data_IF_929303671223
#
_entry.id   IF_929303671223
#
_cell.length_a   1.000
_cell.length_b   1.000
_cell.length_c   1.000
_cell.angle_alpha   90.00
_cell.angle_beta   90.00
_cell.angle_gamma   90.00
#
_symmetry.space_group_name_H-M   'P 1'
#
loop_
_entity.id
_entity.type
_entity.pdbx_description
1 polymer ?
#
# COMPACT_ATOMS: atom_id res chain seq x y z
N UNK A 1 20.96 -0.21 -11.09
CA UNK A 1 21.84 -0.72 -10.07
C UNK A 1 21.81 -1.90 -9.46
N UNK A 2 22.98 -2.95 -9.35
CA UNK A 2 22.33 -4.13 -8.84
C UNK A 2 23.50 -3.82 -7.47
N UNK A 3 22.70 -4.55 -6.20
CA UNK A 3 23.47 -5.35 -4.89
C UNK A 3 23.45 -6.35 -4.89
N UNK A 4 24.04 -7.37 -4.37
CA UNK A 4 24.20 -8.62 -3.74
C UNK A 4 24.88 -8.49 -2.58
N UNK A 5 24.29 -8.89 -1.35
CA UNK A 5 24.67 -9.07 0.02
C UNK A 5 23.89 -7.96 1.23
N UNK A 6 24.11 -8.25 2.01
CA UNK A 6 23.66 -7.74 3.47
C UNK A 6 24.23 -5.56 3.16
N UNK A 7 23.60 -4.61 2.97
CA UNK A 7 23.87 -3.49 2.75
C UNK A 7 23.56 -2.63 3.42
N UNK A 8 24.18 -1.48 4.28
CA UNK A 8 23.76 -0.40 5.68
C UNK A 8 23.15 0.29 5.47
N UNK A 9 23.19 0.51 3.52
CA UNK A 9 21.88 1.59 3.00
C UNK A 9 22.77 1.82 1.60
N UNK A 10 21.60 2.46 0.49
CA UNK A 10 21.80 2.51 -0.45
C UNK A 10 21.30 4.17 -0.68
N UNK A 11 21.45 5.05 -1.27
CA UNK A 11 21.37 6.25 -1.57
C UNK A 11 21.57 6.58 -3.32
N UNK A 12 20.38 7.24 -3.66
CA UNK A 12 20.80 8.02 -4.76
C UNK A 12 19.88 8.96 -5.50
N UNK A 13 20.62 10.22 -5.67
CA UNK A 13 20.13 11.22 -5.97
C UNK A 13 19.02 11.52 -7.56
N UNK A 14 19.86 10.52 -8.22
CA UNK A 14 19.20 10.88 -9.87
C UNK A 14 18.43 9.96 -10.75
N UNK A 15 17.51 9.97 -11.81
CA UNK A 15 16.84 9.00 -12.52
C UNK A 15 17.66 7.61 -12.11
N UNK A 16 17.13 6.79 -12.32
CA UNK A 16 17.59 5.15 -12.63
C UNK A 16 16.25 4.64 -12.91
N UNK A 17 16.73 3.37 -14.14
CA UNK A 17 15.56 3.32 -15.46
C UNK A 17 15.69 1.67 -14.35
N UNK A 18 16.36 1.19 -13.15
CA UNK A 18 16.08 0.47 -12.38
C UNK A 18 16.97 -0.03 -11.51
N UNK A 19 16.36 -0.37 -10.24
CA UNK A 19 17.03 -0.82 -8.82
C UNK A 19 16.79 -2.56 -8.47
N UNK A 20 17.88 -3.35 -8.18
CA UNK A 20 17.50 -4.27 -8.00
C UNK A 20 18.53 -4.94 -6.67
N UNK A 21 17.87 -5.41 -6.07
CA UNK A 21 18.88 -5.79 -4.75
C UNK A 21 18.52 -7.69 -4.13
N UNK A 22 19.29 -8.03 -3.57
CA UNK A 22 18.72 -9.55 -3.30
C UNK A 22 19.15 -9.48 -2.22
N UNK A 23 19.41 -9.20 -1.31
CA UNK A 23 20.42 -9.24 0.38
C UNK A 23 19.63 -8.10 1.24
N UNK A 24 19.59 -8.44 2.45
CA UNK A 24 18.94 -7.41 3.94
C UNK A 24 19.38 -5.83 3.31
N UNK A 25 18.93 -5.20 3.53
CA UNK A 25 19.46 -3.48 3.02
C UNK A 25 18.60 -2.28 4.15
N UNK A 26 19.76 -1.93 5.21
CA UNK A 26 19.40 -1.23 6.51
C UNK A 26 18.39 -0.16 6.11
N UNK A 27 18.58 0.55 5.07
CA UNK A 27 17.54 1.70 4.57
C UNK A 27 17.82 1.72 3.37
N UNK A 28 16.84 2.39 1.97
CA UNK A 28 16.98 2.98 0.70
C UNK A 28 16.45 3.97 0.25
N UNK A 29 17.12 5.06 -0.41
CA UNK A 29 16.51 6.47 -0.15
C UNK A 29 16.62 6.73 -1.54
N UNK A 30 15.77 7.17 -1.91
CA UNK A 30 16.08 7.82 -3.57
C UNK A 30 15.18 9.02 -4.12
N UNK A 31 15.82 9.99 -4.69
CA UNK A 31 14.96 11.56 -5.06
C UNK A 31 14.76 11.52 -6.43
N UNK A 32 15.14 10.58 -7.47
CA UNK A 32 15.48 10.32 -8.85
C UNK A 32 13.35 10.02 -9.46
N UNK A 33 13.23 9.50 -10.65
CA UNK A 33 12.49 8.70 -11.10
C UNK A 33 13.01 7.31 -11.14
N UNK A 34 12.34 6.32 -10.79
CA UNK A 34 12.79 4.93 -10.99
C UNK A 34 11.78 4.51 -12.18
N UNK A 35 12.59 3.57 -12.95
CA UNK A 35 11.57 3.25 -14.16
C UNK A 35 10.79 1.64 -13.39
N UNK A 36 11.66 0.85 -12.69
CA UNK A 36 11.31 -0.42 -12.00
C UNK A 36 12.69 -0.40 -10.28
N UNK A 37 11.56 -0.61 -9.36
CA UNK A 37 12.56 -1.51 -8.27
C UNK A 37 12.14 -3.01 -7.84
N UNK A 38 13.25 -3.84 -7.85
CA UNK A 38 12.58 -5.15 -7.05
C UNK A 38 13.83 -5.19 -6.26
N UNK A 39 13.18 -5.28 -4.78
CA UNK A 39 13.94 -5.89 -3.33
C UNK A 39 13.43 -7.64 -2.88
N UNK A 40 14.43 -8.03 -3.31
CA UNK A 40 14.26 -9.13 -2.24
C UNK A 40 15.26 -9.93 -1.47
N UNK A 41 14.41 -9.35 -0.01
CA UNK A 41 14.85 -9.76 1.45
C UNK A 41 14.82 -8.30 1.85
N UNK A 42 14.61 -8.14 3.52
CA UNK A 42 14.47 -7.62 4.42
C UNK A 42 14.84 -6.16 4.08
N UNK A 43 14.17 -5.03 4.63
CA UNK A 43 14.35 -4.06 4.19
C UNK A 43 14.22 -3.13 5.19
N UNK A 44 15.01 -2.43 6.00
CA UNK A 44 15.08 -1.31 7.44
C UNK A 44 14.28 -0.22 7.32
N UNK A 45 13.92 0.08 5.74
CA UNK A 45 12.82 1.60 5.52
C UNK A 45 13.17 2.08 4.02
N UNK A 46 12.31 2.39 3.48
CA UNK A 46 11.88 2.92 2.34
C UNK A 46 11.60 3.99 1.96
N UNK A 47 12.84 5.32 1.43
CA UNK A 47 11.85 6.51 1.26
C UNK A 47 11.97 6.81 -0.28
N UNK A 48 11.26 7.42 -1.00
CA UNK A 48 11.32 7.74 -2.37
C UNK A 48 10.74 9.18 -3.12
N UNK A 49 11.35 9.97 -3.19
CA UNK A 49 10.31 11.21 -3.31
C UNK A 49 10.26 11.11 -5.21
N UNK A 50 10.50 10.91 -6.12
CA UNK A 50 10.39 10.54 -7.15
C UNK A 50 9.15 9.33 -7.83
N UNK A 51 8.99 9.95 -8.81
CA UNK A 51 8.10 8.63 -9.12
C UNK A 51 8.15 6.83 -9.07
N UNK A 52 7.57 6.00 -9.40
CA UNK A 52 8.21 4.98 -9.30
C UNK A 52 6.69 4.23 -10.88
N UNK A 53 7.46 3.74 -11.57
CA UNK A 53 6.44 3.16 -12.56
C UNK A 53 6.44 1.47 -12.34
N UNK A 54 7.21 1.14 -11.25
CA UNK A 54 7.25 -0.28 -10.71
C UNK A 54 8.07 -0.64 -9.53
N UNK A 55 7.10 -1.32 -8.22
CA UNK A 55 7.70 -1.88 -7.59
C UNK A 55 7.42 -3.37 -6.77
N UNK A 56 8.40 -4.25 -6.95
CA UNK A 56 8.31 -5.35 -6.49
C UNK A 56 8.84 -5.68 -5.08
N UNK A 57 8.37 -6.01 -3.40
CA UNK A 57 9.14 -6.68 -2.82
C UNK A 57 9.03 -8.09 -2.61
N UNK A 58 9.90 -8.81 -2.02
CA UNK A 58 9.44 -10.17 -1.56
C UNK A 58 10.76 -10.16 -0.30
N UNK A 59 10.19 -10.14 1.05
CA UNK A 59 10.45 -9.77 2.05
C UNK A 59 9.71 -9.07 3.40
N UNK A 60 10.41 -9.00 4.25
CA UNK A 60 9.83 -7.51 5.13
C UNK A 60 10.09 -5.95 5.15
N UNK A 61 9.41 -5.34 5.05
CA UNK A 61 9.79 -3.74 4.96
C UNK A 61 9.09 -3.35 5.99
N UNK A 62 10.17 -2.68 7.21
CA UNK A 62 9.76 -1.76 8.26
C UNK A 62 9.47 -0.45 7.87
N UNK A 63 8.45 0.06 6.93
CA UNK A 63 8.33 1.24 6.62
C UNK A 63 8.44 1.77 4.94
N UNK A 64 7.80 2.39 4.51
CA UNK A 64 7.59 3.03 3.14
C UNK A 64 7.05 3.97 3.22
N UNK A 65 7.49 5.08 2.81
CA UNK A 65 7.42 6.30 1.84
C UNK A 65 7.41 6.90 0.64
N UNK A 66 6.48 7.08 0.11
CA UNK A 66 6.39 7.96 -1.12
C UNK A 66 5.81 9.10 -1.36
N UNK A 67 6.83 10.03 -1.67
CA UNK A 67 6.71 11.02 -2.57
C UNK A 67 5.99 11.43 -4.43
N UNK A 68 5.21 11.13 -4.80
CA UNK A 68 4.66 11.07 -6.18
C UNK A 68 4.11 10.20 -6.72
N UNK A 69 4.02 9.95 -8.03
CA UNK A 69 3.15 8.64 -8.73
C UNK A 69 3.44 7.47 -8.40
N UNK A 70 2.97 6.18 -8.06
CA UNK A 70 3.41 4.67 -8.41
C UNK A 70 2.42 3.97 -9.15
N UNK A 71 2.83 3.57 -10.24
CA UNK A 71 2.12 2.36 -11.22
C UNK A 71 2.63 1.46 -10.64
N UNK A 72 1.35 0.70 -9.97
CA UNK A 72 1.72 -0.83 -9.79
C UNK A 72 2.68 -0.90 -8.34
N UNK A 73 2.21 -1.60 -7.24
CA UNK A 73 2.94 -1.92 -6.66
C UNK A 73 2.73 -3.67 -5.82
N UNK A 74 3.37 -4.39 -5.65
CA UNK A 74 3.30 -6.20 -5.38
C UNK A 74 4.29 -6.61 -4.00
N UNK A 75 3.39 -6.72 -3.02
CA UNK A 75 4.51 -7.09 -1.86
C UNK A 75 3.89 -8.79 -1.49
N UNK A 76 5.06 -9.46 -1.65
CA UNK A 76 4.89 -10.69 -0.94
C UNK A 76 5.38 -11.45 0.63
N UNK A 77 5.25 -10.06 1.15
CA UNK A 77 5.64 -10.48 2.74
C UNK A 77 5.04 -9.63 3.55
N UNK A 78 5.21 -9.20 4.71
CA UNK A 78 5.18 -8.38 5.97
C UNK A 78 5.46 -6.80 5.75
N UNK A 79 4.20 -6.31 6.03
CA UNK A 79 4.53 -4.45 5.64
C UNK A 79 3.94 -3.79 6.88
N UNK A 80 5.49 -3.19 7.96
CA UNK A 80 4.77 -2.05 8.92
C UNK A 80 4.83 -1.05 8.29
N UNK A 81 3.41 -0.25 7.97
CA UNK A 81 3.39 1.31 7.79
C UNK A 81 3.70 1.69 6.74
N UNK A 82 3.05 2.03 5.80
CA UNK A 82 2.86 2.68 4.45
C UNK A 82 2.37 4.32 4.41
N UNK A 83 3.21 5.29 3.62
CA UNK A 83 2.58 6.53 3.87
C UNK A 83 3.37 7.38 2.25
N UNK A 84 1.83 7.26 1.43
CA UNK A 84 2.09 7.96 0.34
C UNK A 84 1.02 9.71 0.45
N UNK A 85 1.47 10.69 0.05
CA UNK A 85 0.85 12.01 -0.43
C UNK A 85 0.38 12.15 -2.04
N UNK A 86 0.86 11.11 -3.07
CA UNK A 86 0.77 11.26 -4.15
C UNK A 86 -0.68 9.67 -5.07
N UNK A 87 -0.70 9.49 -6.22
CA UNK A 87 -1.35 9.05 -6.54
C UNK A 87 -0.83 7.66 -7.20
N UNK A 88 -1.47 6.23 -6.34
CA UNK A 88 -1.46 4.98 -6.63
C UNK A 88 -2.38 4.00 -7.63
N UNK A 89 -1.81 3.85 -8.54
CA UNK A 89 -2.37 2.77 -9.35
C UNK A 89 -2.07 1.19 -8.94
N UNK A 90 -3.14 0.18 -8.81
CA UNK A 90 -2.71 -1.37 -8.28
C UNK A 90 -1.66 -1.51 -7.23
N UNK A 91 -2.13 -1.78 -6.05
CA UNK A 91 -1.25 -2.50 -5.18
C UNK A 91 -2.02 -4.02 -4.87
N UNK A 92 -1.13 -5.22 -4.73
CA UNK A 92 -1.26 -6.32 -4.26
C UNK A 92 -0.60 -7.05 -3.46
N UNK A 93 -0.93 -7.65 -2.54
CA UNK A 93 -0.48 -8.28 -1.28
C UNK A 93 -0.93 -9.48 -1.05
N UNK A 94 0.26 -10.09 -0.15
CA UNK A 94 -0.25 -11.79 -0.08
C UNK A 94 -0.42 -11.93 1.63
N UNK A 95 0.24 -10.81 2.41
CA UNK A 95 0.41 -11.05 3.44
C UNK A 95 -0.14 -9.89 4.77
N UNK A 96 0.15 -10.03 5.65
CA UNK A 96 0.27 -8.92 6.76
C UNK A 96 0.36 -7.44 6.15
N UNK A 97 -0.68 -6.41 6.76
CA UNK A 97 -0.38 -5.42 6.41
C UNK A 97 -0.33 -4.53 7.98
N UNK A 98 0.46 -4.17 8.70
CA UNK A 98 -0.20 -3.03 9.41
C UNK A 98 0.22 -2.01 9.22
N UNK A 99 -1.05 -0.10 8.68
CA UNK A 99 -0.65 0.99 8.70
C UNK A 99 -0.59 1.42 7.54
N UNK A 100 -1.64 2.02 6.69
CA UNK A 100 -1.38 2.42 5.68
C UNK A 100 -2.16 3.96 5.93
N UNK A 101 -1.90 4.74 5.17
CA UNK A 101 -2.15 6.36 5.55
C UNK A 101 -1.67 6.76 3.48
N UNK A 102 -2.89 6.85 3.05
CA UNK A 102 -3.11 8.07 1.67
C UNK A 102 -3.49 9.24 1.86
N UNK A 103 -3.13 9.83 0.79
CA UNK A 103 -3.26 11.64 0.65
C UNK A 103 -4.39 11.78 -1.22
N UNK A 104 -3.83 11.01 -1.47
CA UNK A 104 -3.86 11.06 -2.82
C UNK A 104 -4.99 10.11 -3.31
N UNK A 105 -5.22 10.17 -4.60
CA UNK A 105 -6.33 8.80 -5.33
C UNK A 105 -5.29 7.35 -5.49
N UNK A 106 -6.13 6.55 -5.18
CA UNK A 106 -6.44 4.80 -5.01
C UNK A 106 -6.82 4.35 -6.28
N UNK A 107 -6.24 3.51 -7.26
CA UNK A 107 -7.00 2.75 -7.91
C UNK A 107 -6.63 1.15 -7.89
N UNK A 108 -7.62 0.71 -7.30
CA UNK A 108 -7.28 -1.14 -6.92
C UNK A 108 -6.43 -1.29 -5.88
N UNK A 109 -6.83 -1.75 -4.91
CA UNK A 109 -6.30 -2.42 -3.86
C UNK A 109 -6.89 -4.17 -3.64
N UNK A 110 -5.68 -5.39 -3.78
CA UNK A 110 -6.19 -6.56 -3.58
C UNK A 110 -5.55 -7.31 -2.06
N UNK A 111 -5.59 -7.35 -1.08
CA UNK A 111 -4.95 -7.93 -0.17
C UNK A 111 -5.46 -9.58 -0.02
N UNK A 112 -4.56 -10.91 0.53
CA UNK A 112 -4.57 -12.24 0.69
C UNK A 112 -4.73 -12.31 1.89
N UNK A 113 -4.24 -11.37 3.18
CA UNK A 113 -3.74 -11.10 4.32
C UNK A 113 -4.78 -10.41 5.31
N UNK A 114 -4.18 -10.35 6.54
CA UNK A 114 -5.11 -9.59 7.65
C UNK A 114 -4.24 -8.19 7.23
N UNK A 115 -5.26 -7.32 7.52
CA UNK A 115 -5.17 -5.79 7.75
C UNK A 115 -5.45 -5.02 8.99
N UNK A 116 -4.12 -4.14 9.50
CA UNK A 116 -4.86 -3.69 10.66
C UNK A 116 -4.48 -2.43 10.48
N UNK A 117 -5.43 -1.29 10.17
CA UNK A 117 -5.27 0.35 10.01
C UNK A 117 -5.26 0.73 8.78
N UNK A 118 -5.99 1.62 7.83
CA UNK A 118 -5.98 1.75 7.00
C UNK A 118 -6.36 3.38 6.99
N UNK A 119 -5.92 4.54 6.35
CA UNK A 119 -6.49 5.58 6.52
C UNK A 119 -6.21 6.03 4.82
N UNK A 120 -7.37 7.19 4.56
CA UNK A 120 -7.55 7.74 3.12
C UNK A 120 -8.34 9.17 3.30
N UNK A 121 -7.67 10.20 2.36
CA UNK A 121 -8.12 11.47 2.68
C UNK A 121 -8.51 11.21 1.04
N UNK A 122 -8.25 10.49 -0.18
CA UNK A 122 -8.78 10.91 -1.45
C UNK A 122 -9.99 9.83 -1.35
N UNK A 123 -9.85 9.82 -3.00
CA UNK A 123 -10.61 8.85 -3.92
C UNK A 123 -10.18 7.37 -3.86
N UNK A 124 -11.10 6.52 -3.77
CA UNK A 124 -10.84 4.86 -4.05
C UNK A 124 -11.16 4.00 -4.99
N UNK A 125 -10.77 4.04 -6.04
CA UNK A 125 -11.89 3.24 -7.19
C UNK A 125 -11.31 1.29 -7.15
N UNK A 126 -11.86 0.59 -5.83
CA UNK A 126 -11.90 -0.96 -5.77
C UNK A 126 -11.17 -1.07 -4.27
N UNK A 127 -11.54 -1.90 -3.77
CA UNK A 127 -10.88 -2.66 -3.11
C UNK A 127 -11.05 -4.08 -2.65
N UNK A 128 -10.35 -5.29 -2.36
CA UNK A 128 -10.48 -6.72 -2.17
C UNK A 128 -9.99 -7.18 -1.26
N UNK A 129 -10.58 -7.72 -0.26
CA UNK A 129 -9.30 -8.76 0.80
C UNK A 129 -10.09 -9.89 1.22
N UNK A 130 -9.72 -10.47 1.24
CA UNK A 130 -10.02 -12.13 1.76
C UNK A 130 -9.65 -12.18 3.36
N UNK A 131 -8.86 -11.49 3.97
CA UNK A 131 -8.71 -11.91 5.54
C UNK A 131 -9.71 -10.64 6.39
N UNK A 132 -8.62 -10.45 7.63
CA UNK A 132 -9.63 -9.93 8.60
C UNK A 132 -8.83 -8.44 8.52
N UNK A 133 -10.28 -7.57 8.54
CA UNK A 133 -9.72 -6.01 8.52
C UNK A 133 -10.25 -5.77 9.87
N UNK A 134 -8.82 -4.88 10.80
CA UNK A 134 -8.78 -4.30 11.62
C UNK A 134 -8.76 -2.57 11.51
N UNK A 135 -9.84 -2.23 11.72
CA UNK A 135 -9.99 -0.25 11.46
C UNK A 135 -9.69 -0.03 9.89
N UNK A 136 -10.74 0.47 9.62
CA UNK A 136 -10.50 1.59 7.68
C UNK A 136 -11.20 2.52 8.11
N UNK A 137 -10.83 4.18 7.62
CA UNK A 137 -11.15 5.05 8.12
C UNK A 137 -10.87 5.68 6.42
N UNK A 138 -11.87 6.28 5.95
CA UNK A 138 -12.03 7.12 4.36
C UNK A 138 -13.04 8.07 3.98
N UNK A 139 -12.25 9.05 4.05
CA UNK A 139 -12.57 10.76 4.00
C UNK A 139 -13.13 10.99 2.32
N UNK A 140 -12.90 9.78 1.35
CA UNK A 140 -13.51 10.27 0.20
C UNK A 140 -14.53 9.24 -0.28
N UNK A 141 -14.58 9.46 -1.61
CA UNK A 141 -15.43 8.60 -2.69
C UNK A 141 -14.59 7.20 -2.72
N UNK A 142 -15.59 6.05 -2.59
CA UNK A 142 -15.42 5.12 -2.85
C UNK A 142 -16.27 4.22 -4.02
N UNK A 143 -15.94 3.83 -5.37
CA UNK A 143 -16.22 2.95 -6.01
C UNK A 143 -16.60 1.55 -5.76
N UNK A 144 -16.01 0.65 -4.95
CA UNK A 144 -16.31 -0.74 -5.03
C UNK A 144 -15.13 -0.82 -4.07
N UNK A 145 -15.76 -2.11 -2.92
CA UNK A 145 -15.32 -2.86 -1.77
C UNK A 145 -16.11 -4.34 -1.59
N UNK A 146 -15.02 -4.89 -1.67
CA UNK A 146 -15.33 -6.56 -0.93
C UNK A 146 -14.28 -7.13 -0.17
N UNK A 147 -15.36 -7.53 0.68
CA UNK A 147 -14.78 -8.26 1.94
C UNK A 147 -14.99 -9.54 1.89
N UNK A 148 -13.92 -10.36 2.04
CA UNK A 148 -14.04 -12.11 2.83
C UNK A 148 -14.04 -12.39 4.21
N UNK A 149 -13.18 -11.70 4.74
CA UNK A 149 -13.29 -12.09 6.26
C UNK A 149 -14.02 -11.33 7.12
N UNK A 150 -13.68 -11.02 8.21
CA UNK A 150 -14.53 -10.51 9.41
C UNK A 150 -13.53 -8.94 9.31
N UNK A 151 -14.63 -7.88 9.85
CA UNK A 151 -14.40 -6.43 9.46
C UNK A 151 -14.54 -5.74 10.93
N UNK A 152 -13.41 -5.54 11.84
CA UNK A 152 -13.84 -4.66 13.11
C UNK A 152 -13.69 -3.04 12.90
N UNK A 153 -14.77 -2.28 12.89
CA UNK A 153 -14.56 -1.38 12.92
C UNK A 153 -14.41 -0.42 10.55
N UNK A 154 -14.92 0.00 10.67
CA UNK A 154 -15.10 0.62 9.49
C UNK A 154 -15.75 2.22 9.50
N UNK A 155 -15.42 3.42 9.23
CA UNK A 155 -15.88 4.77 8.64
C UNK A 155 -15.20 5.25 7.65
N UNK A 156 -16.42 5.87 7.11
CA UNK A 156 -16.53 5.94 5.51
C UNK A 156 -17.54 8.00 5.97
N UNK A 157 -16.60 9.15 5.14
CA UNK A 157 -17.62 9.90 4.99
C UNK A 157 -17.16 10.68 3.50
N UNK A 158 -17.07 10.06 2.99
CA UNK A 158 -17.76 10.18 1.23
C UNK A 158 -18.80 8.77 0.64
N UNK A 159 -19.09 8.66 -0.54
CA UNK A 159 -19.90 8.16 -1.51
C UNK A 159 -19.20 7.46 -2.03
N UNK A 160 -20.15 5.87 -1.53
CA UNK A 160 -20.12 4.85 -1.48
C UNK A 160 -21.08 3.92 -2.72
N UNK A 161 -20.50 3.38 -3.74
CA UNK A 161 -21.22 3.31 -5.05
C UNK A 161 -21.23 1.97 -5.19
N UNK A 162 -21.02 0.58 -4.63
CA UNK A 162 -20.84 -0.66 -4.16
C UNK A 162 -20.14 -1.14 -2.88
N UNK A 163 -20.61 -1.90 -2.11
CA UNK A 163 -20.55 -2.84 -1.04
C UNK A 163 -20.39 -4.17 -0.91
N UNK A 164 -19.58 -5.44 -0.98
CA UNK A 164 -20.22 -7.05 -0.38
C UNK A 164 -19.29 -7.24 0.62
N UNK A 165 -19.70 -7.48 1.96
CA UNK A 165 -19.06 -8.13 2.76
C UNK A 165 -19.63 -9.72 2.84
N UNK A 166 -18.76 -10.88 3.21
CA UNK A 166 -19.41 -11.92 2.99
C UNK A 166 -18.87 -12.39 4.92
N UNK A 167 -18.36 -11.64 5.68
CA UNK A 167 -17.66 -12.09 6.86
C UNK A 167 -18.60 -11.11 8.07
N UNK A 168 -18.43 -11.49 9.33
CA UNK A 168 -18.97 -10.71 10.17
C UNK A 168 -18.69 -9.13 10.46
N UNK A 169 -19.40 -7.83 10.74
CA UNK A 169 -19.06 -6.95 11.06
C UNK A 169 -19.53 -6.12 12.64
N UNK A 170 -18.49 -5.87 13.06
CA UNK A 170 -18.73 -5.35 14.35
C UNK A 170 -18.90 -3.86 14.42
N UNK A 171 -18.76 -3.04 13.29
CA UNK A 171 -19.01 -1.42 13.17
C UNK A 171 -18.68 -1.33 11.96
N UNK A 172 -19.41 -0.84 11.38
CA UNK A 172 -19.91 0.52 9.98
C UNK A 172 -20.59 1.67 10.08
N UNK A 173 -19.58 2.79 9.92
CA UNK A 173 -20.81 4.21 10.23
C UNK A 173 -19.74 4.60 8.31
N UNK A 174 -20.81 4.26 7.25
CA UNK A 174 -21.07 4.74 6.10
C UNK A 174 -22.34 5.91 6.25
N UNK A 175 -22.51 7.16 5.43
CA UNK A 175 -23.80 7.88 5.14
C UNK A 175 -24.73 6.47 4.83
N UNK A 176 -25.59 6.78 5.10
CA UNK A 176 -27.12 5.71 4.89
C UNK A 176 -27.39 5.64 3.26
N UNK A 177 -27.02 4.63 2.66
CA UNK A 177 -27.37 4.35 1.08
C UNK A 177 -29.68 4.61 0.97
N UNK A 178 -29.16 6.08 0.62
CA UNK A 178 -30.16 6.49 0.33
C UNK A 178 -29.62 6.73 -1.26
N UNK A 179 -30.13 6.60 -2.56
CA UNK A 179 -31.44 6.35 -2.36
C UNK A 179 -31.71 4.88 -3.41
#
# INVERSE_FOLDING_TARGET
MEKGGAVDGMVNGGAVDGMVNRGAVGGMVNSGAVGGMVNVGAVGGMVNGGPVRGMVKGGAVDGMEKGGAVDGMGNGGAVDGMVNSGTVGGMVKSDKVDGMENGGAVSGMVNGGAVSGMVNGGKVDGMENSGKVDGMENGGAVGGMVNGGAVDGMVKSGAVRGMVNSGAVDRWNGERQRS
#
